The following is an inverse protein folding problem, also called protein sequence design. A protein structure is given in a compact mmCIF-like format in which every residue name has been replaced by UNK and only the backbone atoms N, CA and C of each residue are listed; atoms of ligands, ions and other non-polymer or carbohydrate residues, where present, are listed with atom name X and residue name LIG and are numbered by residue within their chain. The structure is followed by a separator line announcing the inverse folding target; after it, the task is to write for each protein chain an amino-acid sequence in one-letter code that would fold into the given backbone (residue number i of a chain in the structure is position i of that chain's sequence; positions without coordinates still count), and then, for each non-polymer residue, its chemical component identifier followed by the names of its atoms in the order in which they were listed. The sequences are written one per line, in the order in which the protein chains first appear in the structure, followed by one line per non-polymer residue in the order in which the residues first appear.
data_IF_622202314022
#
_entry.id   IF_622202314022
#
_cell.length_a   1.000
_cell.length_b   1.000
_cell.length_c   1.000
_cell.angle_alpha   90.00
_cell.angle_beta   90.00
_cell.angle_gamma   90.00
#
_symmetry.space_group_name_H-M   'P 1'
#
loop_
_entity.id
_entity.type
_entity.pdbx_description
1 polymer ?
#
# COMPACT_ATOMS: atom_id res chain seq x y z
N UNK A 1 15.36 13.52 -4.63
CA UNK A 1 15.27 11.92 -3.67
C UNK A 1 15.87 11.84 -2.10
N UNK A 2 15.44 11.80 -1.83
CA UNK A 2 15.73 11.40 -0.21
C UNK A 2 17.14 10.44 0.35
N UNK A 3 18.18 10.32 0.92
CA UNK A 3 18.31 8.76 1.09
C UNK A 3 18.12 8.50 2.34
N UNK A 4 17.85 6.89 1.99
CA UNK A 4 17.57 6.08 3.21
C UNK A 4 18.79 5.45 3.41
N UNK A 5 18.96 5.16 4.71
CA UNK A 5 20.12 3.83 5.17
C UNK A 5 19.44 3.03 4.35
N UNK A 6 20.57 1.75 4.38
CA UNK A 6 20.20 0.45 3.61
C UNK A 6 19.69 0.04 4.84
N UNK A 7 18.70 -1.07 4.36
CA UNK A 7 17.68 -1.61 5.27
C UNK A 7 17.14 -0.80 6.48
N UNK A 8 16.36 0.57 5.95
CA UNK A 8 15.31 1.30 6.92
C UNK A 8 13.79 1.15 6.32
N UNK A 9 13.17 0.08 6.01
CA UNK A 9 11.80 0.32 5.78
C UNK A 9 11.08 0.65 6.44
N UNK A 10 11.42 1.13 7.36
CA UNK A 10 10.41 1.42 8.48
C UNK A 10 10.24 3.64 8.18
N UNK A 11 11.06 3.73 7.13
CA UNK A 11 11.53 5.38 6.67
C UNK A 11 10.74 4.87 5.66
N UNK A 12 10.18 4.26 4.51
CA UNK A 12 9.68 3.84 3.52
C UNK A 12 8.22 3.76 3.66
N UNK A 13 7.34 5.01 3.50
CA UNK A 13 5.98 4.95 3.76
C UNK A 13 5.04 4.02 2.23
N UNK A 14 5.71 3.50 1.53
CA UNK A 14 5.89 2.80 0.49
C UNK A 14 5.19 1.08 1.04
N UNK A 15 5.92 1.11 1.84
CA UNK A 15 5.77 -0.36 2.89
C UNK A 15 4.84 -0.83 2.80
N UNK A 16 4.02 0.25 3.55
CA UNK A 16 2.91 0.13 4.52
C UNK A 16 1.55 0.35 3.35
N UNK A 17 1.90 1.22 2.14
CA UNK A 17 0.99 1.16 0.84
C UNK A 17 1.39 -0.35 0.48
N UNK A 18 2.31 -0.84 0.27
CA UNK A 18 2.33 -2.84 -0.57
C UNK A 18 1.48 -3.08 0.57
N UNK A 19 1.29 -3.10 1.66
CA UNK A 19 0.89 -4.07 2.91
C UNK A 19 -0.38 -3.75 3.06
N UNK A 20 -1.28 -2.75 2.50
CA UNK A 20 -2.56 -1.64 2.20
C UNK A 20 -3.02 -2.86 0.81
N UNK A 21 -2.42 -2.99 -0.10
CA UNK A 21 -2.65 -3.59 -1.29
C UNK A 21 -2.83 -5.27 -1.19
N UNK A 22 -1.70 -5.82 -0.56
CA UNK A 22 -1.65 -7.38 -0.41
C UNK A 22 -2.65 -7.71 0.68
N UNK A 23 -2.92 -7.13 1.71
CA UNK A 23 -4.04 -7.22 3.15
C UNK A 23 -5.24 -7.18 2.54
N UNK A 24 -5.85 -6.15 1.68
CA UNK A 24 -6.88 -6.57 0.18
C UNK A 24 -6.82 -7.63 -0.06
N UNK A 25 -5.93 -7.91 -1.30
CA UNK A 25 -5.89 -8.88 -1.98
C UNK A 25 -5.82 -10.17 -1.24
N UNK A 26 -5.34 -10.33 0.28
CA UNK A 26 -5.50 -11.84 0.46
C UNK A 26 -6.76 -12.20 1.29
N UNK A 27 -7.51 -10.83 1.54
CA UNK A 27 -8.93 -10.79 2.12
C UNK A 27 -9.62 -11.04 0.97
N UNK A 28 -9.81 -10.87 -0.55
CA UNK A 28 -10.25 -11.64 -1.89
C UNK A 28 -9.90 -12.15 -2.82
N UNK A 29 -8.77 -13.29 -2.01
CA UNK A 29 -8.66 -13.82 -3.23
C UNK A 29 -9.04 -14.97 -3.81
N UNK A 30 -10.17 -15.14 -3.11
CA UNK A 30 -10.88 -16.04 -4.05
C UNK A 30 -11.91 -15.47 -5.41
N UNK A 31 -11.99 -14.52 -5.31
CA UNK A 31 -12.34 -13.37 -5.81
C UNK A 31 -11.52 -13.22 -7.16
N UNK A 32 -9.98 -12.97 -6.46
CA UNK A 32 -8.95 -12.60 -7.58
C UNK A 32 -8.68 -14.14 -8.49
N UNK A 33 -8.55 -15.27 -7.32
CA UNK A 33 -8.28 -16.43 -8.46
C UNK A 33 -9.80 -17.04 -9.61
N UNK A 34 -10.87 -16.71 -9.40
CA UNK A 34 -11.75 -16.96 -10.27
C UNK A 34 -12.28 -15.95 -11.11
N UNK A 35 -11.55 -14.57 -11.61
CA UNK A 35 -11.57 -13.39 -12.33
C UNK A 35 -11.36 -14.01 -13.64
N UNK A 36 -12.26 -13.29 -14.83
CA UNK A 36 -11.67 -13.40 -16.00
C UNK A 36 -10.79 -12.60 -16.07
N UNK A 37 -10.88 -11.62 -15.47
CA UNK A 37 -10.13 -10.20 -15.27
C UNK A 37 -9.26 -9.90 -14.18
N UNK A 38 -8.71 -10.84 -13.44
CA UNK A 38 -8.03 -10.57 -11.90
C UNK A 38 -7.51 -9.23 -12.13
N UNK A 39 -6.45 -8.40 -12.84
CA UNK A 39 -6.28 -6.63 -13.20
C UNK A 39 -7.49 -6.10 -12.51
N UNK A 40 -8.93 -6.49 -12.95
CA UNK A 40 -9.93 -5.24 -11.74
C UNK A 40 -9.76 -5.79 -10.50
N UNK A 41 -9.36 -6.43 -10.11
CA UNK A 41 -9.30 -6.58 -8.53
C UNK A 41 -7.87 -5.76 -7.72
N UNK A 42 -7.10 -5.90 -8.79
CA UNK A 42 -6.00 -4.92 -8.52
C UNK A 42 -5.87 -3.16 -8.56
N UNK A 43 -6.78 -2.78 -9.17
CA UNK A 43 -7.54 -1.32 -9.74
C UNK A 43 -8.17 -1.37 -8.28
N UNK A 44 -8.98 -2.20 -7.83
CA UNK A 44 -9.82 -2.03 -6.74
C UNK A 44 -8.95 -2.32 -5.39
N UNK A 45 -7.77 -3.30 -5.39
CA UNK A 45 -7.28 -3.16 -4.26
C UNK A 45 -6.31 -1.75 -3.82
N UNK A 46 -5.54 -1.14 -5.27
CA UNK A 46 -5.19 0.18 -5.51
C UNK A 46 -5.87 1.34 -4.49
N UNK A 47 -7.05 1.50 -5.08
CA UNK A 47 -8.01 2.36 -4.50
C UNK A 47 -8.16 1.92 -3.24
N UNK A 48 -7.76 0.99 -2.43
CA UNK A 48 -7.93 1.08 -1.06
C UNK A 48 -6.92 2.28 -0.40
N UNK A 49 -6.19 2.61 -1.12
CA UNK A 49 -4.75 3.27 -0.80
C UNK A 49 -5.33 4.88 -1.02
N UNK A 50 -5.66 5.17 0.41
CA UNK A 50 -6.71 6.65 0.19
C UNK A 50 -5.76 7.62 0.96
N UNK A 51 -6.13 9.09 0.45
CA UNK A 51 -5.08 10.37 0.79
C UNK A 51 -4.72 10.33 2.53
N UNK A 52 -5.99 9.87 3.14
CA UNK A 52 -5.55 9.73 4.43
C UNK A 52 -4.75 8.89 4.76
N UNK A 53 -4.84 7.62 4.70
CA UNK A 53 -4.08 6.76 4.76
C UNK A 53 -2.19 7.10 4.38
N UNK A 54 -1.96 7.64 3.47
CA UNK A 54 -1.37 7.86 2.86
C UNK A 54 -0.25 8.95 3.93
N UNK A 55 -1.30 9.90 4.17
CA UNK A 55 -0.73 10.82 5.39
C UNK A 55 -0.17 10.33 6.86
N UNK A 56 -1.15 9.16 7.05
CA UNK A 56 -1.16 8.68 8.67
C UNK A 56 0.22 7.87 7.82
N UNK A 57 0.73 7.51 6.89
CA UNK A 57 2.14 6.51 6.48
C UNK A 57 3.52 7.24 6.76
N UNK A 58 3.43 8.30 6.09
CA UNK A 58 3.99 9.16 6.08
C UNK A 58 4.55 10.16 7.34
N UNK A 59 3.94 10.03 8.44
CA UNK A 59 3.58 10.81 9.78
C UNK A 59 4.51 9.11 10.54
N UNK A 60 4.08 8.46 10.65
CA UNK A 60 4.30 6.79 10.55
C UNK A 60 6.21 6.88 10.42
N UNK A 61 6.37 6.79 9.20
CA UNK A 61 7.45 6.82 8.81
C UNK A 61 8.80 8.37 8.44
N UNK A 62 8.13 9.02 9.86
CA UNK A 62 8.93 10.34 10.68
C UNK A 62 8.50 11.36 9.36
N UNK A 63 7.77 11.43 8.30
CA UNK A 63 7.72 12.60 7.74
C UNK A 63 6.59 13.40 8.48
N UNK A 64 6.85 14.88 7.99
CA UNK A 64 6.04 16.04 8.78
C UNK A 64 5.06 15.68 7.44
N UNK A 65 3.92 15.62 6.98
CA UNK A 65 2.73 15.66 6.46
C UNK A 65 1.59 16.93 6.90
N UNK A 66 1.81 17.95 5.67
CA UNK A 66 0.62 18.52 5.91
C UNK A 66 -1.05 18.76 5.74
#
# INVERSE_FOLDING_TARGET
MRFLPPYSPDFNPIEESFSCVKAWIRRNWRKISEAEYPEIALYEASATVTGDKAKGWFRHSGYIVQ
#
